data_IF_856126467129
#
_entry.id   IF_856126467129
#
_cell.length_a   1.000
_cell.length_b   1.000
_cell.length_c   1.000
_cell.angle_alpha   90.00
_cell.angle_beta   90.00
_cell.angle_gamma   90.00
#
_symmetry.space_group_name_H-M   'P 1'
#
loop_
_entity.id
_entity.type
_entity.pdbx_description
1 polymer ?
#
# COMPACT_ATOMS: atom_id res chain seq x y z
N UNK A 1 20.62 43.40 25.16
CA UNK A 1 19.13 43.29 23.99
C UNK A 1 19.69 42.26 23.02
N UNK A 2 20.84 42.48 22.89
CA UNK A 2 21.06 41.87 21.13
C UNK A 2 21.10 40.28 21.18
N UNK A 3 21.29 39.69 22.41
CA UNK A 3 20.85 38.27 22.56
C UNK A 3 19.58 37.80 22.37
N UNK A 4 18.48 38.85 22.96
CA UNK A 4 17.27 37.86 22.29
C UNK A 4 16.78 37.85 20.86
N UNK A 5 17.14 38.68 20.16
CA UNK A 5 17.15 38.46 18.55
C UNK A 5 17.80 37.00 18.01
N UNK A 6 19.27 36.61 18.76
CA UNK A 6 20.07 35.45 18.64
C UNK A 6 18.79 34.19 18.81
N UNK A 7 18.40 34.27 19.92
CA UNK A 7 17.22 33.18 20.76
C UNK A 7 15.92 33.02 19.52
N UNK A 8 15.56 34.23 19.03
CA UNK A 8 14.13 34.19 18.32
C UNK A 8 14.38 33.77 17.11
N UNK A 9 16.00 34.19 16.38
CA UNK A 9 16.44 33.34 15.32
C UNK A 9 16.56 32.18 14.95
N UNK A 10 17.23 31.23 16.14
CA UNK A 10 17.61 29.82 16.71
C UNK A 10 16.05 28.88 16.68
N UNK A 11 14.75 29.74 17.17
CA UNK A 11 13.59 29.11 17.11
C UNK A 11 12.83 29.00 15.79
N UNK A 12 13.29 30.12 15.08
CA UNK A 12 12.60 30.31 13.93
C UNK A 12 12.96 28.83 12.54
N UNK A 13 14.39 28.92 12.71
CA UNK A 13 15.23 27.69 12.00
C UNK A 13 15.25 26.42 12.57
N UNK A 14 14.18 26.19 13.44
CA UNK A 14 13.59 24.66 13.97
C UNK A 14 12.63 24.45 13.50
N UNK A 15 11.74 25.29 12.50
CA UNK A 15 10.34 24.63 11.88
C UNK A 15 10.63 23.86 10.72
N UNK A 16 11.03 22.57 10.57
CA UNK A 16 10.70 21.81 9.71
C UNK A 16 9.76 21.48 8.96
N UNK A 17 9.73 21.83 7.80
CA UNK A 17 8.68 21.91 6.83
C UNK A 17 8.33 20.54 6.38
N UNK A 18 7.15 20.17 7.51
CA UNK A 18 6.57 18.20 6.82
C UNK A 18 6.72 18.29 4.87
N UNK A 19 6.84 17.67 4.01
CA UNK A 19 6.53 17.47 2.87
C UNK A 19 5.21 16.24 3.22
N UNK A 20 4.48 16.31 2.98
CA UNK A 20 2.75 15.70 2.80
C UNK A 20 2.90 15.28 1.28
N UNK A 21 3.05 13.80 0.85
CA UNK A 21 2.30 13.54 -0.72
C UNK A 21 0.98 13.40 -0.57
N UNK A 22 0.76 13.69 -1.75
CA UNK A 22 -0.70 13.62 -2.43
C UNK A 22 -1.18 12.77 -3.31
N UNK A 23 -2.85 12.43 -2.89
CA UNK A 23 -3.15 10.96 -3.70
C UNK A 23 -4.38 11.37 -4.46
N UNK A 24 -4.97 10.95 -5.57
CA UNK A 24 -6.32 11.08 -6.04
C UNK A 24 -7.14 9.87 -5.55
N UNK A 25 -8.60 10.51 -5.06
CA UNK A 25 -9.69 9.56 -4.62
C UNK A 25 -10.37 9.87 -5.85
N UNK A 26 -11.79 8.70 -6.22
CA UNK A 26 -12.50 8.69 -7.17
C UNK A 26 -13.70 9.09 -6.27
N UNK A 27 -14.45 9.42 -7.04
CA UNK A 27 -16.06 10.20 -6.52
C UNK A 27 -17.09 9.11 -6.89
N UNK A 28 -16.85 7.70 -7.77
CA UNK A 28 -17.43 6.97 -8.13
C UNK A 28 -17.85 5.51 -6.69
N UNK A 29 -18.33 6.18 -5.58
CA UNK A 29 -18.67 5.18 -4.35
C UNK A 29 -17.64 4.20 -4.20
N UNK A 30 -16.42 4.27 -5.14
CA UNK A 30 -15.57 3.19 -4.06
C UNK A 30 -14.62 4.08 -3.86
N UNK A 31 -14.26 3.62 -2.18
CA UNK A 31 -13.44 4.18 -1.37
C UNK A 31 -12.13 4.22 -1.46
N UNK A 32 -11.42 4.33 -2.93
CA UNK A 32 -9.89 3.85 -3.24
C UNK A 32 -9.00 5.37 -3.70
N UNK A 33 -7.88 5.13 -3.08
CA UNK A 33 -7.04 6.37 -3.33
C UNK A 33 -6.01 5.85 -4.59
N UNK A 34 -5.70 6.57 -5.40
CA UNK A 34 -4.77 5.95 -6.66
C UNK A 34 -3.45 7.32 -6.36
N UNK A 35 -2.50 6.95 -7.87
CA UNK A 35 -2.34 8.15 -8.43
C UNK A 35 -2.49 8.84 -9.23
N UNK A 36 -1.71 10.18 -9.70
CA UNK A 36 -2.34 10.78 -11.18
C UNK A 36 -2.66 10.19 -12.36
N UNK A 37 -1.33 8.97 -12.64
CA UNK A 37 -1.34 8.77 -14.05
C UNK A 37 -2.02 6.98 -13.75
N UNK A 38 -3.07 7.24 -13.04
CA UNK A 38 -3.70 5.49 -12.68
C UNK A 38 -4.69 5.61 -13.21
N UNK A 39 -4.61 4.06 -14.45
CA UNK A 39 -5.56 3.95 -15.44
C UNK A 39 -7.14 4.04 -15.35
N UNK A 40 -7.34 3.37 -13.54
CA UNK A 40 -8.34 3.23 -13.20
C UNK A 40 -9.15 4.56 -12.62
N UNK A 41 -8.02 5.65 -12.47
CA UNK A 41 -8.54 6.90 -12.05
C UNK A 41 -9.41 8.06 -13.05
N UNK A 42 -10.95 7.91 -12.91
CA UNK A 42 -11.80 8.63 -13.72
C UNK A 42 -11.26 10.53 -13.56
N UNK A 43 -11.30 11.25 -14.60
CA UNK A 43 -11.25 12.76 -15.05
C UNK A 43 -11.48 13.06 -14.23
N UNK A 44 -12.97 12.98 -12.99
CA UNK A 44 -13.82 13.92 -12.12
C UNK A 44 -12.69 13.10 -10.85
N UNK A 45 -11.32 13.35 -10.47
CA UNK A 45 -10.45 12.88 -9.35
C UNK A 45 -10.92 13.88 -8.39
N UNK A 46 -10.60 14.04 -7.07
CA UNK A 46 -10.41 14.97 -6.20
C UNK A 46 -8.55 14.69 -5.59
N UNK A 47 -7.94 15.48 -5.58
CA UNK A 47 -6.29 15.35 -4.51
C UNK A 47 -6.91 15.56 -3.40
N UNK A 48 -6.06 14.27 -2.18
CA UNK A 48 -6.72 14.77 -1.10
C UNK A 48 -5.13 14.76 -1.00
N UNK A 49 -4.37 14.88 0.86
CA UNK A 49 -3.38 14.43 1.20
C UNK A 49 -3.42 12.61 1.59
N UNK A 50 -2.39 12.33 2.01
CA UNK A 50 -2.15 10.71 2.35
C UNK A 50 -2.59 10.62 2.91
N UNK A 51 -2.42 10.99 4.20
CA UNK A 51 -2.97 11.09 5.89
C UNK A 51 -4.15 11.24 5.68
N UNK A 52 -4.52 11.67 4.95
CA UNK A 52 -6.22 12.33 5.28
C UNK A 52 -7.05 11.18 4.59
N UNK A 53 -6.64 10.34 3.37
CA UNK A 53 -7.16 9.46 2.83
C UNK A 53 -7.37 8.25 3.53
N UNK A 54 -6.45 7.67 4.09
CA UNK A 54 -5.65 6.93 5.34
C UNK A 54 -6.66 6.84 6.27
N UNK A 55 -7.08 8.22 6.68
CA UNK A 55 -7.80 8.43 8.33
C UNK A 55 -8.93 8.39 7.77
N UNK A 56 -9.77 8.68 6.75
CA UNK A 56 -10.90 8.55 6.14
C UNK A 56 -11.31 7.44 5.70
N UNK A 57 -10.54 6.15 5.59
CA UNK A 57 -10.59 4.93 5.78
C UNK A 57 -10.96 4.59 4.12
N UNK A 58 -9.95 5.34 3.27
CA UNK A 58 -9.86 4.81 1.60
C UNK A 58 -8.55 3.85 1.60
N UNK A 59 -8.75 2.55 0.80
CA UNK A 59 -7.63 2.11 0.39
C UNK A 59 -7.09 1.95 -0.44
N UNK A 60 -5.89 1.97 -0.56
CA UNK A 60 -4.74 1.51 -1.82
C UNK A 60 -5.70 0.82 -3.09
N UNK A 61 -5.19 1.66 -4.26
CA UNK A 61 -5.94 1.19 -5.56
C UNK A 61 -5.30 -0.45 -5.98
N UNK A 62 -5.46 -1.35 -5.93
CA UNK A 62 -4.77 -2.90 -6.30
C UNK A 62 -3.60 -2.22 -7.19
N UNK A 63 -4.28 -1.89 -8.05
CA UNK A 63 -3.01 -1.62 -9.83
C UNK A 63 -2.21 -0.90 -8.93
N UNK A 64 -2.54 0.34 -8.55
CA UNK A 64 -1.58 1.44 -8.88
C UNK A 64 -0.16 1.30 -7.56
N UNK A 65 -0.85 0.66 -6.61
CA UNK A 65 -0.28 0.46 -5.08
C UNK A 65 0.21 1.69 -4.45
N UNK A 66 -0.17 2.70 -4.12
CA UNK A 66 0.51 3.88 -3.75
C UNK A 66 1.10 3.30 -2.58
N UNK A 67 2.30 3.92 -2.64
CA UNK A 67 3.39 3.68 -1.58
C UNK A 67 3.83 5.42 -1.43
N UNK A 68 4.36 5.52 0.19
CA UNK A 68 5.31 7.13 0.61
C UNK A 68 6.21 7.37 -0.81
N UNK A 69 6.81 6.57 -1.10
CA UNK A 69 8.02 6.00 -2.19
C UNK A 69 7.64 6.75 -3.74
N UNK A 70 6.24 6.60 -3.96
CA UNK A 70 6.00 6.29 -5.36
C UNK A 70 4.85 7.65 -5.85
N UNK A 71 4.50 8.32 -4.62
CA UNK A 71 3.54 8.97 -4.83
C UNK A 71 3.93 10.22 -4.88
N UNK A 72 4.96 11.15 -5.28
CA UNK A 72 5.72 11.84 -5.36
C UNK A 72 6.83 12.44 -6.33
N UNK A 73 6.48 12.04 -7.51
CA UNK A 73 7.70 12.28 -8.48
C UNK A 73 7.83 12.82 -9.92
N UNK A 74 7.08 13.89 -9.82
CA UNK A 74 7.33 14.71 -11.08
C UNK A 74 8.30 14.78 -11.44
N UNK A 75 9.21 14.13 -11.45
CA UNK A 75 11.19 14.62 -12.02
C UNK A 75 11.78 13.11 -11.82
N UNK A 76 11.34 12.59 -12.86
CA UNK A 76 12.86 12.14 -13.86
C UNK A 76 12.24 10.44 -14.87
N UNK A 77 11.91 11.71 -15.60
CA UNK A 77 11.42 10.56 -17.13
C UNK A 77 13.17 9.85 -17.54
N UNK A 78 13.73 8.48 -17.40
CA UNK A 78 14.10 7.98 -18.07
C UNK A 78 14.18 6.33 -17.82
N UNK A 79 13.85 6.17 -19.21
CA UNK A 79 13.21 4.47 -19.15
C UNK A 79 14.32 3.71 -20.55
N UNK A 80 14.92 2.94 -19.51
CA UNK A 80 15.45 2.02 -19.98
C UNK A 80 16.17 1.09 -19.20
N UNK A 81 15.78 -0.26 -19.08
CA UNK A 81 16.07 -1.87 -18.79
C UNK A 81 16.92 -1.99 -17.67
N UNK A 82 16.18 -3.07 -16.81
CA UNK A 82 16.78 -4.33 -16.63
C UNK A 82 17.88 -4.81 -17.19
N UNK A 83 18.47 -6.06 -15.92
CA UNK A 83 17.72 -7.11 -14.80
C UNK A 83 18.94 -7.37 -13.74
N UNK A 84 17.92 -8.18 -12.66
CA UNK A 84 18.64 -8.92 -11.72
C UNK A 84 19.39 -8.27 -10.26
N UNK A 85 18.99 -8.55 -9.32
CA UNK A 85 19.41 -10.25 -8.87
C UNK A 85 19.16 -10.44 -7.41
N UNK A 86 19.34 -11.35 -6.89
CA UNK A 86 18.33 -11.92 -5.42
C UNK A 86 19.72 -11.69 -4.89
N UNK A 87 19.16 -11.59 -3.40
CA UNK A 87 19.50 -12.64 -2.08
C UNK A 87 19.00 -11.81 -1.19
N UNK A 88 18.69 -12.24 0.11
CA UNK A 88 18.15 -13.51 1.24
C UNK A 88 18.51 -13.34 2.25
N UNK A 89 17.58 -13.96 3.35
CA UNK A 89 17.51 -14.26 4.73
C UNK A 89 18.24 -12.97 5.90
N UNK A 90 17.41 -13.18 7.17
CA UNK A 90 16.85 -13.72 8.20
C UNK A 90 16.70 -13.11 9.30
N UNK A 91 15.58 -13.00 9.97
CA UNK A 91 15.32 -14.61 11.46
C UNK A 91 13.87 -13.71 11.64
N UNK A 92 13.45 -14.97 12.43
CA UNK A 92 11.94 -14.93 13.38
C UNK A 92 11.98 -13.70 14.46
N UNK A 93 10.71 -13.78 14.56
CA UNK A 93 10.17 -13.54 16.02
C UNK A 93 8.42 -14.04 15.96
N UNK A 94 7.92 -15.03 16.50
CA UNK A 94 6.70 -15.38 16.87
C UNK A 94 5.79 -14.43 17.64
N UNK A 95 4.64 -14.26 16.60
CA UNK A 95 3.73 -13.29 17.35
C UNK A 95 2.24 -13.76 16.23
N UNK A 96 1.42 -14.75 17.17
CA UNK A 96 0.24 -14.92 17.04
C UNK A 96 -0.79 -14.15 16.55
N UNK A 97 -0.90 -13.30 15.10
CA UNK A 97 -1.98 -12.27 14.93
C UNK A 97 -2.48 -12.82 13.78
N UNK A 98 -3.73 -12.89 13.47
CA UNK A 98 -4.18 -12.67 11.99
C UNK A 98 -3.60 -11.89 11.04
N UNK A 99 -2.68 -12.54 10.15
CA UNK A 99 -2.54 -11.37 9.13
C UNK A 99 -3.83 -12.02 8.03
N UNK A 100 -4.13 -10.78 8.06
CA UNK A 100 -5.47 -10.70 6.68
C UNK A 100 -4.15 -9.98 5.27
N UNK A 101 -3.35 -10.99 5.25
CA UNK A 101 -2.36 -10.79 4.18
C UNK A 101 -3.33 -11.21 2.40
N UNK A 102 -2.92 -9.73 2.07
CA UNK A 102 -3.66 -9.72 0.90
C UNK A 102 -3.41 -10.72 -0.36
N UNK A 103 -3.13 -12.05 -0.32
CA UNK A 103 -2.24 -13.32 -1.10
C UNK A 103 -3.00 -13.33 -2.32
N UNK A 104 -2.87 -12.57 -3.24
CA UNK A 104 -3.87 -12.90 -4.43
C UNK A 104 -3.76 -13.94 -5.46
N UNK A 105 -2.97 -15.14 -4.21
CA UNK A 105 -2.35 -16.66 -4.78
C UNK A 105 -3.39 -17.47 -4.36
N UNK A 106 -4.24 -18.51 -5.30
CA UNK A 106 -4.92 -19.57 -5.13
C UNK A 106 -4.10 -20.57 -4.33
N UNK A 107 -4.59 -21.57 -3.19
CA UNK A 107 -4.02 -21.97 -2.54
C UNK A 107 -5.05 -23.63 -2.92
N UNK A 108 -3.74 -24.58 -2.78
CA UNK A 108 -4.91 -25.92 -2.28
C UNK A 108 -5.41 -25.66 -1.36
N UNK A 109 -6.52 -26.44 -1.43
CA UNK A 109 -7.72 -26.90 -0.93
C UNK A 109 -7.16 -27.62 0.60
N UNK A 110 -7.65 -27.33 1.62
CA UNK A 110 -7.14 -28.20 2.66
C UNK A 110 -8.38 -29.17 2.96
N UNK A 111 -9.43 -29.59 2.43
CA UNK A 111 -10.60 -30.11 2.97
C UNK A 111 -9.94 -31.94 2.07
N UNK A 112 -10.90 -33.10 2.95
CA UNK A 112 -10.36 -33.87 2.57
C UNK A 112 -12.01 -34.53 1.94
N UNK A 113 -11.25 -35.68 0.70
CA UNK A 113 -13.03 -36.46 0.13
C UNK A 113 -13.42 -37.59 1.44
N UNK A 114 -14.89 -38.28 0.78
CA UNK A 114 -15.08 -38.92 2.08
C UNK A 114 -14.48 -40.35 2.12
N UNK A 115 -13.37 -40.30 0.51
CA UNK A 115 -12.20 -41.39 0.86
C UNK A 115 -11.09 -41.49 2.09
N UNK A 116 -10.82 -39.75 2.40
CA UNK A 116 -9.86 -38.94 3.06
C UNK A 116 -8.34 -38.10 2.16
N UNK A 117 -8.76 -38.87 1.19
CA UNK A 117 -8.00 -37.80 0.09
C UNK A 117 -7.63 -36.71 0.34
N UNK A 118 -6.66 -35.84 0.25
CA UNK A 118 -6.97 -34.31 0.10
C UNK A 118 -7.29 -33.80 -0.77
N UNK A 119 -8.26 -32.63 -1.19
CA UNK A 119 -8.86 -31.80 -2.43
C UNK A 119 -7.88 -31.27 -2.86
N UNK A 120 -7.97 -31.29 -4.21
CA UNK A 120 -7.29 -31.29 -5.39
C UNK A 120 -7.52 -29.44 -5.41
N UNK A 121 -8.53 -29.53 -5.18
CA UNK A 121 -9.06 -27.88 -6.14
C UNK A 121 -8.44 -26.92 -5.51
N UNK A 122 -8.46 -25.47 -6.22
CA UNK A 122 -7.11 -24.51 -5.50
C UNK A 122 -8.97 -23.46 -4.83
N UNK A 123 -8.40 -22.63 -4.50
CA UNK A 123 -9.17 -21.69 -3.76
C UNK A 123 -8.43 -20.38 -3.28
N UNK A 124 -9.24 -19.34 -3.46
CA UNK A 124 -8.55 -18.07 -2.95
C UNK A 124 -9.35 -17.27 -1.15
N UNK A 125 -10.50 -18.42 -1.01
CA UNK A 125 -11.05 -18.02 0.05
C UNK A 125 -10.05 -18.18 1.59
N UNK A 126 -10.41 -17.13 2.31
CA UNK A 126 -9.68 -16.83 3.32
C UNK A 126 -9.33 -18.12 4.29
N UNK A 127 -10.37 -19.29 4.46
CA UNK A 127 -10.68 -20.48 5.02
C UNK A 127 -9.75 -21.35 4.66
N UNK A 128 -9.36 -21.51 3.34
CA UNK A 128 -8.55 -22.08 2.92
C UNK A 128 -9.09 -23.58 2.27
N UNK A 129 -11.07 -23.53 2.09
CA UNK A 129 -11.33 -24.39 1.26
C UNK A 129 -12.21 -24.10 0.22
N UNK A 130 -12.55 -24.95 -0.67
CA UNK A 130 -12.97 -24.65 -2.06
C UNK A 130 -14.30 -24.46 -1.54
N UNK A 131 -15.49 -24.29 -2.49
CA UNK A 131 -17.22 -24.08 -2.20
C UNK A 131 -17.67 -26.06 -2.04
N UNK A 132 -17.02 -26.79 -2.20
CA UNK A 132 -17.33 -28.30 -2.14
C UNK A 132 -16.92 -28.52 -0.27
N UNK A 133 -16.38 -28.01 0.47
CA UNK A 133 -15.54 -28.05 1.62
C UNK A 133 -15.95 -26.95 2.69
#
# INVERSE_FOLDING_TARGET
MKNIYVFLWVLFLSCSIGISQTVYISKKGKKDYHKKECKSLPKTSKEIKFYKAVSLGYKPCELCKPTPENTGSNASIDHSISPKTKNKKEKKTKHKRQSSSNKNYSVQCSGKTRSGRRCKRKTKNSSGRCYQH
#
